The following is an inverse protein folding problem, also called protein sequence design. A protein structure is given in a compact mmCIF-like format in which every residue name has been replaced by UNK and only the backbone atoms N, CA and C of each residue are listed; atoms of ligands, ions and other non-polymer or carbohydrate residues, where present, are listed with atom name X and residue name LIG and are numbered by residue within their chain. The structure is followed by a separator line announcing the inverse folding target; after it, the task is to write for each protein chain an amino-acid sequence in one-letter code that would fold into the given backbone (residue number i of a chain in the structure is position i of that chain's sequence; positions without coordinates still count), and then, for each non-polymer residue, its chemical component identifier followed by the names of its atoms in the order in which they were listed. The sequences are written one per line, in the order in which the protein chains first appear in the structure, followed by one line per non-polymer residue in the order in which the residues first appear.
data_IF_332724390339
#
_entry.id   IF_332724390339
#
_cell.length_a   1.000
_cell.length_b   1.000
_cell.length_c   1.000
_cell.angle_alpha   90.00
_cell.angle_beta   90.00
_cell.angle_gamma   90.00
#
_symmetry.space_group_name_H-M   'P 1'
#
loop_
_entity.id
_entity.type
_entity.pdbx_description
1 polymer ?
#
# COMPACT_ATOMS: atom_id res chain seq x y z
N UNK A 1 -9.43 1.16 -3.88
CA UNK A 1 -9.43 0.41 -2.59
C UNK A 1 -9.79 -0.62 -2.20
N UNK A 2 -9.13 -1.08 -1.00
CA UNK A 2 -9.57 -3.22 -0.33
C UNK A 2 -10.29 -3.24 0.50
N UNK A 3 -10.96 -4.04 1.07
CA UNK A 3 -11.91 -4.66 1.51
C UNK A 3 -10.91 -5.80 2.32
N UNK A 4 -11.51 -6.12 3.31
CA UNK A 4 -11.97 -7.67 3.75
C UNK A 4 -13.36 -7.72 4.07
N UNK A 5 -13.90 -8.86 3.71
CA UNK A 5 -15.42 -9.62 3.98
C UNK A 5 -14.82 -10.80 5.06
N UNK A 6 -15.71 -10.56 5.75
CA UNK A 6 -15.77 -11.90 7.12
C UNK A 6 -16.56 -12.56 6.89
N UNK A 7 -16.66 -14.03 6.84
CA UNK A 7 -17.10 -15.53 6.41
C UNK A 7 -19.04 -15.10 6.84
N UNK A 8 -19.41 -13.93 7.87
CA UNK A 8 -20.92 -13.66 8.52
C UNK A 8 -21.37 -12.64 7.84
N UNK A 9 -20.39 -12.16 5.92
CA UNK A 9 -20.94 -10.83 5.59
C UNK A 9 -20.47 -9.73 5.87
N UNK A 10 -19.69 -9.32 6.89
CA UNK A 10 -19.44 -8.12 7.31
C UNK A 10 -18.12 -7.85 6.66
N UNK A 11 -18.04 -6.54 6.32
CA UNK A 11 -16.85 -5.27 5.93
C UNK A 11 -16.34 -4.88 6.90
N UNK A 12 -14.82 -4.59 6.17
CA UNK A 12 -14.17 -3.99 6.86
C UNK A 12 -12.90 -3.59 6.08
N UNK A 13 -11.64 -2.50 6.60
CA UNK A 13 -11.08 -1.85 6.18
C UNK A 13 -9.99 -2.85 5.85
N UNK A 14 -9.74 -3.68 6.79
CA UNK A 14 -8.38 -4.73 6.64
C UNK A 14 -8.60 -5.97 7.64
N UNK A 15 -8.03 -6.67 7.83
CA UNK A 15 -7.61 -8.36 8.79
C UNK A 15 -6.98 -6.97 10.28
N UNK A 16 -6.55 -6.44 9.89
CA UNK A 16 -5.82 -5.36 11.00
C UNK A 16 -7.02 -4.99 12.13
N UNK A 17 -7.48 -4.36 11.28
CA UNK A 17 -8.95 -3.55 12.00
C UNK A 17 -9.97 -3.97 12.07
N UNK A 18 -10.57 -5.45 12.73
CA UNK A 18 -11.10 -6.53 12.96
C UNK A 18 -11.37 -6.04 14.33
N UNK A 19 -12.77 -5.85 14.49
CA UNK A 19 -13.02 -5.43 16.08
C UNK A 19 -12.89 -3.54 16.52
N UNK A 20 -12.56 -3.17 15.71
CA UNK A 20 -12.58 -1.41 15.75
C UNK A 20 -13.87 -0.94 14.79
N UNK A 21 -14.67 -0.32 15.46
CA UNK A 21 -16.30 -0.14 14.79
C UNK A 21 -15.84 0.86 13.89
N UNK A 22 -14.61 1.44 13.79
CA UNK A 22 -14.09 3.23 12.77
C UNK A 22 -14.17 2.57 11.97
N UNK A 23 -13.77 1.05 11.56
CA UNK A 23 -12.76 0.48 10.37
C UNK A 23 -14.16 -0.41 9.88
N UNK A 24 -15.25 -1.03 10.26
CA UNK A 24 -16.03 -1.05 10.14
C UNK A 24 -17.29 -0.56 8.97
N UNK A 25 -17.62 -1.04 7.58
CA UNK A 25 -18.36 -0.34 6.93
C UNK A 25 -19.97 -1.13 6.57
N UNK A 26 -19.71 -2.06 6.91
CA UNK A 26 -21.15 -2.36 6.81
C UNK A 26 -21.00 -3.84 6.67
N UNK A 27 -22.63 -4.84 6.05
CA UNK A 27 -22.48 -5.99 5.68
C UNK A 27 -22.51 -6.20 3.93
N UNK A 28 -22.16 -7.16 3.45
CA UNK A 28 -21.92 -7.41 1.43
C UNK A 28 -23.44 -8.01 1.58
N UNK A 29 -24.20 -8.71 2.54
CA UNK A 29 -25.53 -9.25 2.09
C UNK A 29 -26.63 -8.12 2.27
N UNK A 30 -26.60 -7.01 2.70
CA UNK A 30 -27.42 -5.85 2.36
C UNK A 30 -27.07 -4.49 2.14
N UNK A 31 -25.62 -4.75 1.34
CA UNK A 31 -25.05 -3.48 0.76
C UNK A 31 -24.46 -3.72 -0.21
N UNK A 32 -24.41 -3.29 -1.65
CA UNK A 32 -23.29 -2.92 -2.84
C UNK A 32 -21.90 -2.66 -2.02
N UNK A 33 -21.05 -3.12 -3.12
CA UNK A 33 -19.31 -2.35 -2.67
C UNK A 33 -19.71 -0.89 -3.02
N UNK A 34 -20.09 -0.37 -3.94
CA UNK A 34 -20.46 1.09 -4.28
C UNK A 34 -21.25 1.75 -3.04
N UNK A 35 -21.99 1.72 -2.09
CA UNK A 35 -22.74 1.62 -1.18
C UNK A 35 -21.47 1.69 0.24
N UNK A 36 -20.70 1.16 -0.08
CA UNK A 36 -19.64 0.70 0.97
C UNK A 36 -18.66 1.73 0.90
N UNK A 37 -18.29 1.76 -0.26
CA UNK A 37 -17.52 2.74 -0.85
C UNK A 37 -17.55 4.33 -0.63
N UNK A 38 -19.23 4.42 -0.65
CA UNK A 38 -19.82 5.87 -0.14
C UNK A 38 -19.46 6.47 1.14
N UNK A 39 -19.40 4.90 2.39
CA UNK A 39 -19.80 5.73 3.65
C UNK A 39 -18.70 6.60 4.03
N UNK A 40 -19.12 7.29 4.49
CA UNK A 40 -18.74 8.68 5.23
C UNK A 40 -17.26 8.36 5.93
N UNK A 41 -17.24 7.39 6.67
CA UNK A 41 -16.34 6.77 7.16
C UNK A 41 -15.25 6.73 6.29
N UNK A 42 -14.97 5.71 5.39
CA UNK A 42 -14.31 5.30 4.36
C UNK A 42 -13.66 6.35 3.80
N UNK A 43 -14.11 7.70 3.38
CA UNK A 43 -13.76 8.36 2.43
C UNK A 43 -13.28 9.17 3.36
N UNK A 44 -13.39 9.49 4.90
CA UNK A 44 -12.18 9.88 5.92
C UNK A 44 -10.87 9.15 5.86
N UNK A 45 -10.69 7.91 5.66
CA UNK A 45 -10.15 7.16 5.70
C UNK A 45 -9.06 6.98 5.11
N UNK A 46 -9.66 7.28 3.66
CA UNK A 46 -9.35 7.48 2.61
C UNK A 46 -8.15 9.40 2.41
N UNK A 47 -8.80 10.02 2.93
CA UNK A 47 -8.56 11.56 2.58
C UNK A 47 -7.34 11.84 4.01
N UNK A 48 -7.19 11.03 5.16
CA UNK A 48 -6.73 10.59 5.98
C UNK A 48 -4.83 9.89 5.83
N UNK A 49 -5.37 8.76 5.21
CA UNK A 49 -4.19 8.05 4.66
C UNK A 49 -3.38 9.09 3.60
N UNK A 50 -3.95 10.14 2.38
CA UNK A 50 -3.57 10.53 1.47
C UNK A 50 -2.55 11.58 2.03
N UNK A 51 -3.37 12.76 3.27
CA UNK A 51 -2.52 13.60 3.89
C UNK A 51 -0.95 12.89 5.07
N UNK A 52 -1.36 11.77 5.51
CA UNK A 52 -0.14 11.52 6.30
C UNK A 52 1.10 10.84 5.34
N UNK A 53 0.50 10.25 3.71
CA UNK A 53 1.57 10.16 2.66
C UNK A 53 2.26 11.30 2.78
N UNK A 54 1.49 12.59 2.32
CA UNK A 54 1.84 13.58 1.77
C UNK A 54 2.99 13.83 3.07
N UNK A 55 2.33 14.07 4.36
CA UNK A 55 3.41 14.51 5.49
C UNK A 55 4.60 13.64 5.53
N UNK A 56 4.70 12.45 4.96
CA UNK A 56 6.02 11.43 5.15
C UNK A 56 6.75 11.65 4.10
N UNK A 57 6.43 12.62 2.95
CA UNK A 57 7.26 12.18 1.98
C UNK A 57 8.91 12.86 1.29
N UNK A 58 8.75 14.13 3.13
CA UNK A 58 10.23 14.50 3.06
C UNK A 58 10.97 13.57 3.93
N UNK A 59 10.73 12.24 4.27
CA UNK A 59 11.13 11.04 4.98
C UNK A 59 12.15 10.78 4.48
N UNK A 60 13.71 10.38 4.64
CA UNK A 60 15.35 10.23 3.96
C UNK A 60 14.47 8.34 3.85
N UNK A 61 13.59 7.61 4.16
CA UNK A 61 13.54 6.10 4.09
C UNK A 61 11.95 6.23 3.43
N UNK A 62 11.42 7.06 2.64
CA UNK A 62 10.09 7.34 2.39
C UNK A 62 10.40 6.01 1.01
N UNK A 63 11.05 6.62 0.17
CA UNK A 63 11.33 5.88 -1.09
C UNK A 63 11.26 4.42 -1.07
N UNK A 64 11.86 3.64 0.14
CA UNK A 64 11.81 2.48 0.62
C UNK A 64 10.54 1.89 0.85
N UNK A 65 9.89 3.16 2.25
CA UNK A 65 8.77 2.47 3.30
C UNK A 65 7.38 3.18 2.45
N UNK A 66 7.62 3.94 1.05
CA UNK A 66 6.37 4.27 1.09
C UNK A 66 5.25 5.02 2.03
N UNK A 67 5.59 5.06 3.24
CA UNK A 67 4.40 5.56 4.24
C UNK A 67 3.88 4.61 4.84
N UNK A 68 4.33 3.00 4.29
CA UNK A 68 3.57 1.59 5.14
C UNK A 68 2.67 1.73 5.34
N UNK A 69 2.17 0.79 6.16
CA UNK A 69 0.61 0.13 6.27
C UNK A 69 -0.15 1.19 7.22
N UNK A 70 -1.26 1.55 7.15
CA UNK A 70 -1.89 2.38 7.91
C UNK A 70 -2.52 2.35 9.12
N UNK A 71 -2.27 0.75 9.30
CA UNK A 71 -2.51 0.39 10.44
C UNK A 71 -1.48 0.08 11.50
N UNK A 72 -0.33 0.02 10.91
CA UNK A 72 0.99 0.33 11.71
C UNK A 72 1.29 1.55 12.08
N UNK A 73 1.01 2.53 11.46
CA UNK A 73 1.17 4.02 11.80
C UNK A 73 -0.29 4.26 12.94
N UNK A 74 -1.43 3.16 12.81
CA UNK A 74 -2.28 3.68 13.72
C UNK A 74 -2.13 2.87 14.77
N UNK A 75 -1.31 1.61 14.93
CA UNK A 75 -1.03 0.94 16.46
C UNK A 75 0.16 1.97 17.13
N UNK A 76 1.46 2.35 16.13
CA UNK A 76 2.38 3.28 16.40
C UNK A 76 2.23 4.60 17.56
N UNK A 77 0.72 5.20 16.46
CA UNK A 77 0.57 6.67 17.52
C UNK A 77 -0.02 6.26 19.11
N UNK A 78 -0.79 4.81 18.75
CA UNK A 78 -0.94 4.33 19.82
C UNK A 78 -0.26 4.21 21.24
N UNK A 79 1.02 3.12 20.96
CA UNK A 79 1.59 2.65 21.92
C UNK A 79 3.23 2.80 21.81
N UNK A 80 3.27 3.80 20.47
CA UNK A 80 5.27 3.77 20.71
C UNK A 80 5.10 5.47 21.10
N UNK A 81 5.63 5.73 22.15
CA UNK A 81 5.75 7.13 23.03
C UNK A 81 6.95 8.04 22.18
N UNK A 82 7.54 7.24 21.28
CA UNK A 82 8.37 8.07 20.30
C UNK A 82 8.18 7.63 18.83
N UNK A 83 6.61 8.00 18.54
CA UNK A 83 5.95 8.36 17.79
C UNK A 83 6.43 8.92 16.39
N UNK A 84 6.81 9.39 15.68
CA UNK A 84 6.44 10.52 14.55
C UNK A 84 5.69 10.31 13.24
N UNK A 85 4.86 11.36 13.37
CA UNK A 85 4.13 11.42 12.07
C UNK A 85 5.19 12.07 10.62
N UNK A 86 5.90 12.67 10.19
CA UNK A 86 7.08 12.73 9.65
C UNK A 86 7.63 11.38 8.86
N UNK A 87 7.63 9.89 9.69
CA UNK A 87 8.38 9.01 8.96
C UNK A 87 7.23 7.89 9.30
N UNK A 88 7.64 7.00 8.29
CA UNK A 88 6.60 5.19 8.64
C UNK A 88 7.72 4.49 9.62
N UNK A 89 8.36 5.06 10.59
CA UNK A 89 8.89 4.23 11.96
C UNK A 89 10.01 3.44 11.46
N UNK A 90 10.45 2.88 10.14
CA UNK A 90 11.19 2.05 9.90
C UNK A 90 12.65 2.71 9.71
N UNK A 91 13.12 3.99 9.30
CA UNK A 91 14.09 4.68 9.50
C UNK A 91 15.66 3.81 9.72
N UNK A 92 15.15 3.55 11.19
CA UNK A 92 16.60 3.11 11.32
C UNK A 92 17.02 1.74 11.00
N UNK A 93 15.86 0.95 10.47
CA UNK A 93 16.17 -0.48 9.59
C UNK A 93 16.36 -0.12 8.68
N UNK A 94 15.44 1.02 7.98
CA UNK A 94 16.30 0.97 6.73
C UNK A 94 17.81 1.82 6.16
N UNK A 95 18.51 2.36 7.50
CA UNK A 95 19.53 2.93 6.93
C UNK A 95 20.35 1.39 7.98
N UNK A 96 19.81 0.70 8.22
CA UNK A 96 20.83 -0.24 9.04
C UNK A 96 21.24 -0.87 7.65
N UNK A 97 20.16 -1.19 6.65
CA UNK A 97 20.33 -2.22 5.55
C UNK A 97 21.04 -1.34 4.44
N UNK A 98 20.77 0.07 4.31
CA UNK A 98 21.80 1.25 3.32
C UNK A 98 23.07 0.68 3.83
N UNK A 99 23.64 1.49 5.23
CA UNK A 99 25.03 0.62 5.64
C UNK A 99 25.63 -0.39 5.26
N UNK A 100 24.80 -1.07 5.52
CA UNK A 100 25.01 -3.01 5.28
C UNK A 100 25.81 -3.01 3.68
N UNK A 101 24.43 -2.91 3.37
CA UNK A 101 24.63 -2.44 1.06
C UNK A 101 26.25 -1.82 0.65
N UNK A 102 26.54 -0.29 1.48
CA UNK A 102 27.39 0.06 1.06
C UNK A 102 28.98 -0.42 1.34
N UNK A 103 29.09 -0.76 2.44
CA UNK A 103 29.96 -1.80 3.29
C UNK A 103 30.33 -2.83 2.52
N UNK A 104 29.24 -3.93 1.56
CA UNK A 104 29.45 -4.95 0.85
C UNK A 104 29.44 -4.27 -0.91
N UNK A 105 29.31 -3.09 -1.11
CA UNK A 105 29.27 -3.26 -2.56
C UNK A 105 30.47 -3.33 -3.27
N UNK A 106 30.10 -4.16 -4.73
CA UNK A 106 31.44 -4.64 -5.36
C UNK A 106 31.92 -3.41 -5.79
N UNK A 107 33.14 -3.31 -5.91
CA UNK A 107 34.10 -1.91 -6.26
C UNK A 107 33.77 -2.12 -7.58
N UNK A 108 32.92 -1.78 -8.58
CA UNK A 108 32.77 -1.32 -9.80
C UNK A 108 31.99 -2.91 -10.68
N UNK A 109 31.11 -2.89 -11.03
CA UNK A 109 30.84 -3.76 -12.33
C UNK A 109 29.56 -2.46 -13.13
N UNK A 110 30.36 -1.93 -13.74
CA UNK A 110 29.56 -0.75 -14.79
C UNK A 110 28.56 -1.96 -15.67
N UNK A 111 27.41 -2.37 -15.35
CA UNK A 111 26.80 -2.92 -16.12
C UNK A 111 26.00 -1.48 -17.27
N UNK A 112 26.62 -1.76 -18.67
CA UNK A 112 26.01 -1.08 -19.92
C UNK A 112 24.96 -1.94 -20.17
N UNK A 113 24.03 -0.97 -20.15
CA UNK A 113 22.33 -1.07 -20.19
C UNK A 113 22.17 -1.01 -21.93
N UNK A 114 22.62 -2.14 -22.51
CA UNK A 114 22.26 -2.15 -24.02
C UNK A 114 20.65 -1.98 -24.32
N UNK A 115 20.34 -0.68 -24.98
CA UNK A 115 19.01 -1.05 -25.55
C UNK A 115 18.20 -2.10 -26.20
N UNK A 116 17.09 -2.24 -25.88
CA UNK A 116 16.41 -3.77 -26.08
C UNK A 116 16.22 -3.56 -27.75
N UNK A 117 16.41 -4.43 -28.45
CA UNK A 117 16.00 -4.46 -30.49
C UNK A 117 14.79 -5.02 -30.48
N UNK A 118 13.72 -3.41 -31.20
CA UNK A 118 12.81 -3.99 -31.10
C UNK A 118 12.72 -4.84 -32.61
N UNK A 119 12.40 -6.02 -32.78
CA UNK A 119 12.10 -6.85 -34.07
C UNK A 119 10.79 -7.81 -33.36
N UNK A 120 9.46 -7.46 -33.84
CA UNK A 120 8.56 -8.79 -33.85
C UNK A 120 7.29 -8.57 -34.97
N UNK A 121 6.41 -8.98 -35.32
CA UNK A 121 5.45 -8.40 -36.28
C UNK A 121 4.19 -8.39 -35.48
N UNK A 122 3.08 -7.74 -35.27
CA UNK A 122 2.01 -7.38 -35.20
C UNK A 122 0.73 -8.59 -35.55
N UNK A 123 0.54 -9.81 -34.56
CA UNK A 123 -0.50 -10.42 -35.40
C UNK A 123 -1.50 -10.02 -34.92
N UNK A 124 -2.65 -10.35 -35.66
CA UNK A 124 -3.40 -9.34 -35.58
C UNK A 124 -4.54 -10.52 -35.49
N UNK A 125 -5.44 -10.34 -34.21
CA UNK A 125 -6.23 -11.43 -33.35
C UNK A 125 -7.59 -11.38 -34.44
N UNK A 126 -8.09 -11.82 -34.69
CA UNK A 126 -9.20 -12.41 -35.84
C UNK A 126 -10.36 -12.81 -34.47
N UNK A 127 -11.22 -11.75 -34.34
CA UNK A 127 -12.76 -11.86 -33.72
C UNK A 127 -13.74 -12.56 -34.30
N UNK A 128 -13.45 -13.95 -34.29
CA UNK A 128 -14.54 -14.83 -34.83
C UNK A 128 -14.07 -16.14 -34.40
N UNK A 129 -15.19 -16.17 -32.90
CA UNK A 129 -16.09 -17.58 -31.81
C UNK A 129 -16.79 -17.10 -31.41
N UNK A 130 -17.89 -17.70 -31.61
CA UNK A 130 -19.33 -17.61 -30.88
C UNK A 130 -19.52 -18.58 -29.85
N UNK A 131 -19.08 -17.93 -28.26
CA UNK A 131 -19.58 -18.68 -27.45
C UNK A 131 -20.29 -19.80 -27.42
N UNK A 132 -20.16 -20.88 -26.86
CA UNK A 132 -21.20 -21.99 -26.92
C UNK A 132 -21.27 -21.56 -25.18
#
# INVERSE_FOLDING_TARGET
QFYIVEPNGDIAHCDNFLGDPDYQFGNITTQTFAEVRSDPRMQRLVEQNKAELEAMSSCPGFDVCQGWCPHERYTSRHHNPDHDPGCCGRLPLIDHFRHDRRAKAPTGVAVSLSAPRRSGPQEARDESRPTR
#
